data_IF_022981254152
#
_entry.id   IF_022981254152
#
_cell.length_a   1.000
_cell.length_b   1.000
_cell.length_c   1.000
_cell.angle_alpha   90.00
_cell.angle_beta   90.00
_cell.angle_gamma   90.00
#
_symmetry.space_group_name_H-M   'P 1'
#
loop_
_entity.id
_entity.type
_entity.pdbx_description
1 polymer ?
#
# COMPACT_ATOMS: atom_id res chain seq x y z
N UNK A 1 -4.39 22.70 -15.55
CA UNK A 1 -3.39 23.05 -16.70
C UNK A 1 -2.10 21.87 -16.20
N UNK A 2 -1.74 21.06 -15.30
CA UNK A 2 -0.55 20.66 -14.73
C UNK A 2 -0.66 19.26 -15.03
N UNK A 3 -1.47 18.41 -15.35
CA UNK A 3 -1.68 16.62 -15.67
C UNK A 3 -1.46 16.77 -17.33
N UNK A 4 -1.91 17.50 -18.45
CA UNK A 4 -1.60 17.35 -19.81
C UNK A 4 -0.32 17.80 -20.19
N UNK A 5 0.78 18.38 -19.42
CA UNK A 5 1.72 18.70 -19.33
C UNK A 5 2.85 17.95 -19.35
N UNK A 6 2.36 17.05 -17.93
CA UNK A 6 2.78 15.39 -17.27
C UNK A 6 2.88 14.51 -18.02
N UNK A 7 1.75 14.36 -19.21
CA UNK A 7 1.59 12.95 -19.86
C UNK A 7 2.52 13.64 -21.11
N UNK A 8 2.79 14.92 -21.47
CA UNK A 8 3.34 15.15 -22.92
C UNK A 8 4.63 15.00 -22.60
N UNK A 9 4.98 14.89 -21.22
CA UNK A 9 6.79 15.34 -20.85
C UNK A 9 7.13 13.39 -20.93
N UNK A 10 5.74 12.65 -20.16
CA UNK A 10 6.24 11.30 -20.34
C UNK A 10 6.18 10.34 -21.65
N UNK A 11 5.24 10.89 -22.99
CA UNK A 11 4.96 10.33 -24.06
C UNK A 11 6.39 10.93 -25.41
N UNK A 12 6.65 11.96 -24.86
CA UNK A 12 8.18 12.53 -25.52
C UNK A 12 8.96 11.87 -24.98
N UNK A 13 9.56 11.89 -22.96
CA UNK A 13 10.58 10.71 -23.17
C UNK A 13 11.00 9.27 -23.89
N UNK A 14 9.20 8.94 -23.93
CA UNK A 14 9.22 7.34 -24.87
C UNK A 14 9.59 7.43 -25.94
N UNK A 15 9.45 8.73 -26.44
CA UNK A 15 9.93 8.89 -28.15
C UNK A 15 11.23 8.72 -27.88
N UNK A 16 11.86 9.67 -27.16
CA UNK A 16 13.42 9.63 -27.27
C UNK A 16 13.94 8.84 -27.08
N UNK A 17 13.40 7.93 -26.35
CA UNK A 17 14.50 6.90 -25.69
C UNK A 17 14.25 5.16 -26.84
N UNK A 18 13.28 5.55 -27.30
CA UNK A 18 12.66 4.56 -28.81
C UNK A 18 13.28 4.73 -29.91
N UNK A 19 13.85 6.06 -29.83
CA UNK A 19 14.73 6.72 -30.42
C UNK A 19 16.26 6.15 -30.62
N UNK A 20 16.98 6.51 -29.19
CA UNK A 20 18.02 6.19 -28.44
C UNK A 20 18.45 4.50 -29.34
N UNK A 21 17.71 3.64 -28.76
CA UNK A 21 17.46 2.26 -28.78
C UNK A 21 17.43 1.66 -30.08
N UNK A 22 16.51 2.53 -31.29
CA UNK A 22 16.43 1.91 -32.48
C UNK A 22 18.30 2.02 -32.95
N UNK A 23 18.89 2.59 -32.67
CA UNK A 23 20.50 3.65 -32.85
C UNK A 23 21.29 2.06 -32.39
N UNK A 24 20.44 1.41 -31.28
CA UNK A 24 21.96 0.62 -30.08
C UNK A 24 21.29 -1.01 -31.12
N UNK A 25 20.28 -1.07 -31.91
CA UNK A 25 19.90 -2.45 -31.97
C UNK A 25 19.53 -3.30 -31.22
N UNK A 26 19.14 -2.89 -29.92
CA UNK A 26 18.21 -3.68 -28.99
C UNK A 26 16.74 -4.30 -29.24
N UNK A 27 16.70 -5.54 -28.64
CA UNK A 27 15.19 -5.86 -28.89
C UNK A 27 14.17 -4.92 -28.03
N UNK A 28 13.35 -5.17 -28.45
CA UNK A 28 12.31 -3.91 -28.02
C UNK A 28 11.94 -4.33 -26.88
N UNK A 29 11.59 -6.18 -26.03
CA UNK A 29 11.06 -6.25 -24.85
C UNK A 29 12.32 -5.57 -23.98
N UNK A 30 13.25 -6.37 -24.42
CA UNK A 30 14.41 -5.85 -22.88
C UNK A 30 14.58 -4.65 -23.29
N UNK A 31 14.44 -3.68 -23.70
CA UNK A 31 14.27 -1.96 -23.58
C UNK A 31 13.42 -1.99 -22.99
N UNK A 32 12.08 -2.16 -22.68
CA UNK A 32 11.01 -2.03 -21.76
C UNK A 32 11.63 -2.13 -20.50
N UNK A 33 11.94 -2.96 -20.01
CA UNK A 33 11.99 -3.06 -18.83
C UNK A 33 13.40 -2.31 -18.25
N UNK A 34 14.50 -2.09 -19.42
CA UNK A 34 15.55 -1.37 -18.83
C UNK A 34 15.09 0.12 -18.62
N UNK A 35 13.80 0.50 -19.64
CA UNK A 35 14.03 2.31 -19.60
C UNK A 35 12.77 1.89 -18.36
N UNK A 36 11.98 1.14 -17.55
CA UNK A 36 11.23 1.24 -16.77
C UNK A 36 12.43 1.22 -15.87
N UNK A 37 13.44 1.07 -15.18
CA UNK A 37 14.11 0.60 -14.43
C UNK A 37 15.13 1.66 -14.47
N UNK A 38 15.23 2.79 -15.62
CA UNK A 38 15.88 4.05 -15.61
C UNK A 38 14.98 4.71 -15.11
N UNK A 39 14.03 4.80 -15.80
CA UNK A 39 12.74 5.96 -15.09
C UNK A 39 12.82 5.85 -13.66
N UNK A 40 12.30 4.86 -12.63
CA UNK A 40 12.80 4.71 -11.56
C UNK A 40 13.87 5.37 -11.32
N UNK A 41 15.41 4.62 -11.55
CA UNK A 41 16.12 5.64 -10.94
C UNK A 41 16.33 7.14 -11.14
N UNK A 42 15.81 7.32 -12.37
CA UNK A 42 15.65 8.90 -12.59
C UNK A 42 14.30 9.25 -11.77
N UNK A 43 13.97 9.14 -11.16
CA UNK A 43 12.94 9.50 -10.25
C UNK A 43 13.71 9.60 -8.97
N UNK A 44 14.47 8.31 -8.29
CA UNK A 44 15.21 8.25 -7.19
C UNK A 44 16.15 9.88 -7.55
N UNK A 45 16.89 9.87 -8.19
CA UNK A 45 17.85 11.13 -8.44
C UNK A 45 16.90 12.04 -8.71
N UNK A 46 15.43 12.47 -8.89
CA UNK A 46 15.20 13.98 -9.07
C UNK A 46 14.68 13.86 -7.42
N UNK A 47 13.68 13.08 -6.84
CA UNK A 47 13.54 13.34 -5.33
C UNK A 47 14.85 13.57 -4.48
N UNK A 48 16.22 12.68 -4.85
CA UNK A 48 17.01 13.20 -3.92
C UNK A 48 17.58 14.59 -4.36
N UNK A 49 18.33 15.26 -5.44
CA UNK A 49 18.34 16.16 -5.57
C UNK A 49 16.94 16.82 -5.02
N UNK A 50 16.09 17.15 -5.16
CA UNK A 50 14.80 18.19 -5.20
C UNK A 50 15.15 18.21 -3.09
N UNK A 51 14.92 17.00 -3.06
CA UNK A 51 14.93 17.11 -1.52
C UNK A 51 16.32 17.71 -1.31
N UNK A 52 17.94 17.68 -1.28
CA UNK A 52 18.92 18.35 -0.98
C UNK A 52 18.28 20.12 -1.35
N UNK A 53 18.24 20.33 -2.54
CA UNK A 53 17.39 21.70 -3.04
C UNK A 53 16.64 22.32 -2.12
N UNK A 54 15.81 21.62 -1.51
CA UNK A 54 14.52 21.99 -0.62
C UNK A 54 15.45 22.58 1.16
N UNK A 55 16.58 21.11 1.60
CA UNK A 55 17.06 21.59 2.56
C UNK A 55 17.98 22.62 2.78
N UNK A 56 19.25 22.73 1.65
CA UNK A 56 20.12 23.38 1.80
C UNK A 56 19.40 24.96 2.25
N UNK A 57 18.00 25.82 2.04
CA UNK A 57 18.04 26.90 2.57
C UNK A 57 17.41 26.98 4.31
N UNK A 58 17.25 25.90 4.33
CA UNK A 58 16.16 25.24 5.78
C UNK A 58 17.17 25.49 7.06
N UNK A 59 18.66 25.51 6.76
CA UNK A 59 19.14 25.13 7.76
C UNK A 59 18.47 23.52 8.47
N UNK A 60 17.65 23.09 7.89
CA UNK A 60 16.99 21.96 8.97
C UNK A 60 17.97 20.51 8.96
N UNK A 61 17.59 19.73 10.65
CA UNK A 61 18.66 18.54 10.14
C UNK A 61 18.37 17.12 8.99
N UNK A 62 19.09 16.76 8.22
CA UNK A 62 18.97 15.92 7.49
C UNK A 62 18.18 14.72 8.47
N UNK A 63 16.81 14.88 7.44
CA UNK A 63 15.84 13.71 7.88
C UNK A 63 15.77 12.46 7.23
N UNK A 64 16.75 11.36 7.27
CA UNK A 64 16.63 10.44 6.88
C UNK A 64 15.56 9.19 6.46
N UNK A 65 14.57 9.63 7.26
CA UNK A 65 13.27 9.03 6.81
C UNK A 65 12.43 9.25 6.12
N UNK A 66 12.33 10.41 5.15
CA UNK A 66 11.91 11.19 4.17
C UNK A 66 12.30 10.21 3.06
N UNK A 67 13.45 10.06 3.20
CA UNK A 67 14.30 9.29 1.93
C UNK A 67 13.70 7.90 1.70
N UNK A 68 13.82 7.42 2.87
CA UNK A 68 13.50 6.11 3.58
C UNK A 68 12.28 5.77 2.26
N UNK A 69 10.91 6.27 3.40
CA UNK A 69 9.44 6.13 2.98
C UNK A 69 9.56 6.33 1.53
N UNK A 70 10.37 7.46 0.74
CA UNK A 70 10.33 7.50 -0.57
C UNK A 70 10.81 6.89 -1.17
N UNK A 71 11.67 6.17 -1.24
CA UNK A 71 12.29 4.90 -2.00
C UNK A 71 11.10 3.92 -1.65
N UNK A 72 10.92 3.13 -0.22
CA UNK A 72 10.32 2.27 -0.23
C UNK A 72 8.54 2.44 -1.12
N UNK A 73 7.85 3.71 -1.17
CA UNK A 73 7.00 4.06 -2.27
C UNK A 73 7.18 3.96 -3.53
N UNK A 74 8.40 4.36 -3.94
CA UNK A 74 9.05 4.07 -5.52
C UNK A 74 8.81 2.46 -5.76
N UNK A 75 9.20 2.06 -5.08
CA UNK A 75 9.68 0.66 -5.05
C UNK A 75 8.01 -0.17 -5.12
N UNK A 76 7.54 0.00 -4.28
CA UNK A 76 6.04 -0.51 -3.93
C UNK A 76 5.34 -0.11 -5.32
N UNK A 77 5.07 0.82 -5.73
CA UNK A 77 4.36 1.73 -6.82
C UNK A 77 4.60 1.16 -8.10
N UNK A 78 5.89 0.80 -8.69
CA UNK A 78 6.58 0.23 -9.54
C UNK A 78 6.94 -1.48 -9.93
N UNK A 79 6.82 -1.77 -8.71
CA UNK A 79 7.34 -3.62 -8.22
C UNK A 79 6.35 -4.00 -9.37
N UNK A 80 5.03 -4.00 -9.56
CA UNK A 80 3.59 -5.14 -9.81
C UNK A 80 4.26 -4.36 -11.58
N UNK A 81 4.27 -3.69 -11.86
CA UNK A 81 4.90 -3.15 -13.46
C UNK A 81 5.58 -3.75 -13.58
N UNK A 82 7.01 -3.58 -13.08
CA UNK A 82 7.95 -4.92 -13.34
C UNK A 82 8.43 -6.38 -13.61
N UNK A 83 7.42 -6.30 -12.16
CA UNK A 83 7.14 -8.17 -12.46
C UNK A 83 6.80 -8.83 -13.34
N UNK A 84 5.38 -7.62 -13.72
CA UNK A 84 4.70 -8.29 -15.05
C UNK A 84 5.14 -8.22 -15.71
N UNK A 85 6.41 -7.53 -16.68
CA UNK A 85 6.89 -7.22 -17.88
C UNK A 85 8.31 -8.21 -17.74
N UNK A 86 8.55 -8.82 -16.31
CA UNK A 86 9.33 -9.83 -16.21
C UNK A 86 9.11 -11.43 -16.25
N UNK A 87 7.46 -11.52 -15.81
CA UNK A 87 6.42 -12.71 -16.75
C UNK A 87 6.73 -12.67 -18.27
N UNK A 88 6.11 -11.51 -18.12
CA UNK A 88 5.87 -11.36 -19.80
C UNK A 88 6.67 -11.72 -20.91
N UNK A 89 8.30 -11.76 -20.53
CA UNK A 89 9.34 -12.43 -20.99
C UNK A 89 9.74 -13.69 -21.07
N UNK A 90 9.10 -14.44 -20.02
CA UNK A 90 9.33 -15.70 -19.86
C UNK A 90 8.19 -16.61 -20.03
N UNK A 91 7.36 -16.04 -20.74
CA UNK A 91 5.82 -16.57 -20.81
C UNK A 91 5.62 -16.56 -22.60
N UNK A 92 4.81 -17.58 -22.97
CA UNK A 92 4.60 -17.96 -24.21
C UNK A 92 3.50 -17.69 -24.87
N UNK A 93 2.74 -16.93 -26.02
CA UNK A 93 1.56 -17.21 -26.36
C UNK A 93 1.70 -17.80 -27.86
N UNK A 94 0.17 -18.78 -27.89
CA UNK A 94 0.73 -19.33 -29.45
C UNK A 94 -0.28 -18.31 -30.82
N UNK A 95 0.20 -18.19 -31.58
CA UNK A 95 -0.95 -17.28 -32.62
C UNK A 95 -0.56 -18.60 -33.90
N UNK A 96 -1.56 -18.83 -34.16
CA UNK A 96 -1.72 -19.56 -35.44
C UNK A 96 -0.80 -20.91 -35.66
N UNK A 97 -0.31 -21.56 -34.27
CA UNK A 97 0.34 -22.71 -33.90
C UNK A 97 1.70 -22.19 -33.94
N UNK A 98 2.02 -21.11 -33.95
CA UNK A 98 3.88 -20.04 -33.95
C UNK A 98 3.39 -20.19 -32.20
N UNK A 99 4.77 -20.40 -31.27
CA UNK A 99 4.68 -19.90 -30.18
C UNK A 99 5.68 -18.61 -30.45
N UNK A 100 5.22 -17.69 -29.89
CA UNK A 100 5.72 -16.50 -29.20
C UNK A 100 6.02 -15.85 -28.48
N UNK A 101 6.81 -14.31 -28.28
CA UNK A 101 7.00 -14.43 -26.42
C UNK A 101 5.93 -13.35 -26.17
N UNK A 102 5.00 -13.88 -24.96
CA UNK A 102 4.16 -13.05 -24.88
C UNK A 102 3.96 -11.50 -24.73
N UNK A 103 5.46 -10.74 -24.58
CA UNK A 103 5.67 -9.49 -24.65
C UNK A 103 6.06 -8.36 -25.92
N UNK A 104 6.33 -9.65 -26.75
CA UNK A 104 6.63 -9.28 -28.19
C UNK A 104 6.34 -10.42 -28.99
N UNK A 105 5.48 -9.96 -30.39
CA UNK A 105 5.46 -10.70 -31.31
C UNK A 105 6.22 -10.67 -32.33
N UNK A 106 7.24 -10.42 -32.26
CA UNK A 106 8.16 -10.34 -33.54
C UNK A 106 8.93 -11.54 -33.24
N UNK A 107 9.39 -11.76 -32.24
CA UNK A 107 10.61 -12.89 -32.05
C UNK A 107 9.90 -14.26 -31.53
N UNK A 108 10.27 -15.23 -31.76
CA UNK A 108 9.68 -16.41 -31.62
C UNK A 108 10.29 -16.92 -30.79
N UNK A 109 8.98 -17.45 -29.57
CA UNK A 109 9.72 -18.34 -28.33
C UNK A 109 10.95 -19.57 -28.62
N UNK A 110 11.47 -19.46 -27.80
CA UNK A 110 12.78 -20.51 -27.53
C UNK A 110 13.76 -20.08 -28.62
N UNK A 111 14.18 -19.27 -29.43
CA UNK A 111 15.43 -18.65 -30.03
C UNK A 111 16.53 -19.04 -29.49
N UNK A 112 17.62 -18.73 -29.86
CA UNK A 112 18.82 -19.41 -29.54
C UNK A 112 19.06 -17.37 -27.92
N UNK A 113 19.03 -16.65 -28.36
CA UNK A 113 18.94 -15.34 -28.26
C UNK A 113 18.10 -14.99 -27.27
N UNK A 114 16.67 -15.33 -27.41
CA UNK A 114 15.71 -15.43 -26.32
C UNK A 114 16.05 -16.39 -25.03
N UNK A 115 16.31 -17.83 -25.51
CA UNK A 115 16.71 -18.29 -23.99
C UNK A 115 18.21 -17.51 -23.20
N UNK A 116 19.23 -17.11 -24.00
CA UNK A 116 19.85 -16.44 -23.34
C UNK A 116 19.32 -15.66 -22.52
N UNK A 117 18.24 -14.09 -22.89
CA UNK A 117 17.42 -13.60 -21.61
C UNK A 117 17.16 -14.24 -20.83
N UNK A 118 16.16 -15.33 -21.15
CA UNK A 118 15.56 -15.88 -20.14
C UNK A 118 16.45 -16.44 -19.19
N UNK A 119 17.82 -17.04 -19.29
CA UNK A 119 18.62 -17.16 -18.64
C UNK A 119 19.20 -16.57 -17.82
N UNK A 120 19.83 -15.42 -18.27
CA UNK A 120 20.51 -14.34 -18.03
C UNK A 120 19.97 -13.37 -17.35
N UNK A 121 18.36 -12.69 -17.30
CA UNK A 121 17.99 -11.37 -17.25
C UNK A 121 15.91 -12.07 -16.41
N UNK A 122 15.57 -12.48 -17.42
CA UNK A 122 14.36 -13.12 -17.22
C UNK A 122 13.96 -13.39 -15.52
N UNK A 123 14.74 -15.10 -15.22
CA UNK A 123 14.48 -15.65 -14.38
C UNK A 123 15.37 -15.13 -13.13
N UNK A 124 16.47 -14.48 -13.20
CA UNK A 124 17.48 -14.06 -12.13
C UNK A 124 16.49 -11.97 -11.74
N UNK A 125 15.89 -11.83 -12.33
CA UNK A 125 15.11 -10.53 -12.59
C UNK A 125 13.78 -11.06 -11.49
N UNK A 126 12.68 -12.25 -12.02
CA UNK A 126 12.27 -12.97 -11.42
C UNK A 126 12.01 -13.73 -9.81
N UNK A 127 12.82 -14.20 -9.68
CA UNK A 127 13.47 -14.76 -8.73
C UNK A 127 13.95 -13.46 -7.85
N UNK A 128 14.91 -12.62 -7.93
CA UNK A 128 15.06 -11.23 -7.35
C UNK A 128 13.61 -10.12 -6.69
N UNK A 129 13.11 -10.06 -7.69
CA UNK A 129 11.81 -9.12 -7.58
C UNK A 129 10.43 -9.95 -7.09
N UNK A 130 10.39 -11.36 -7.45
CA UNK A 130 9.38 -11.93 -7.23
C UNK A 130 9.24 -12.53 -5.38
N UNK A 131 10.71 -12.99 -5.28
CA UNK A 131 10.76 -13.95 -3.93
C UNK A 131 11.93 -12.83 -3.24
N UNK A 132 13.07 -12.81 -3.29
CA UNK A 132 13.82 -12.18 -2.74
C UNK A 132 13.99 -11.06 -1.87
N UNK A 133 13.33 -10.21 -2.79
CA UNK A 133 13.15 -8.91 -2.02
C UNK A 133 11.46 -8.69 -1.17
N UNK A 134 10.47 -9.31 -1.21
CA UNK A 134 9.64 -9.45 -0.69
C UNK A 134 9.63 -10.21 0.85
N UNK A 135 10.97 -11.89 0.41
CA UNK A 135 10.83 -12.22 1.59
C UNK A 135 11.98 -11.37 2.65
N UNK A 136 13.03 -10.74 2.01
CA UNK A 136 13.75 -9.97 2.74
C UNK A 136 13.23 -8.82 3.46
N UNK A 137 12.05 -7.65 2.59
CA UNK A 137 11.07 -7.37 3.68
C UNK A 137 10.31 -8.25 4.70
N UNK A 138 9.92 -9.28 4.61
CA UNK A 138 8.99 -10.00 5.67
C UNK A 138 10.15 -10.36 6.92
N UNK A 139 11.26 -10.32 6.56
CA UNK A 139 11.83 -10.87 7.29
C UNK A 139 12.33 -9.88 8.26
N UNK A 140 12.56 -8.76 7.69
CA UNK A 140 13.12 -7.13 8.36
C UNK A 140 11.73 -6.88 9.20
N UNK A 141 11.14 -7.33 8.34
CA UNK A 141 9.58 -6.97 9.14
C UNK A 141 9.33 -7.87 10.42
N UNK A 142 9.52 -9.14 10.66
CA UNK A 142 9.66 -10.33 11.63
C UNK A 142 11.27 -9.62 12.64
N UNK A 143 11.63 -9.60 12.68
CA UNK A 143 13.08 -9.36 13.07
C UNK A 143 12.73 -8.16 14.13
N UNK A 144 12.40 -6.87 13.24
CA UNK A 144 12.03 -5.66 13.72
C UNK A 144 10.74 -5.01 14.60
N UNK A 145 9.70 -6.37 14.64
CA UNK A 145 8.55 -6.56 15.35
C UNK A 145 8.54 -5.78 16.62
N UNK A 146 9.54 -5.85 17.40
CA UNK A 146 9.62 -5.54 19.06
C UNK A 146 10.10 -4.22 19.21
N UNK A 147 10.55 -3.44 17.70
CA UNK A 147 11.13 -2.10 18.25
C UNK A 147 9.78 -1.24 16.92
N UNK A 148 8.39 -1.96 16.65
CA UNK A 148 7.55 -1.38 15.56
C UNK A 148 7.08 -0.33 16.85
N UNK A 149 7.33 0.02 18.55
CA UNK A 149 6.57 0.98 19.00
C UNK A 149 7.78 1.84 19.44
N UNK A 150 8.85 2.17 18.64
CA UNK A 150 9.99 3.45 18.83
C UNK A 150 9.40 3.98 17.58
N UNK A 151 9.30 5.36 18.14
CA UNK A 151 8.42 6.15 17.19
C UNK A 151 9.84 6.77 16.17
N UNK A 152 10.78 6.41 16.33
CA UNK A 152 11.91 6.49 15.27
C UNK A 152 11.53 5.74 14.26
N UNK A 153 11.58 4.35 14.79
CA UNK A 153 11.56 3.03 13.67
C UNK A 153 10.47 3.62 12.88
N UNK A 154 8.90 3.90 13.13
CA UNK A 154 7.80 3.83 12.80
C UNK A 154 8.12 4.80 12.04
N UNK A 155 8.65 5.83 11.98
CA UNK A 155 8.79 7.01 10.96
C UNK A 155 9.03 6.59 9.59
N UNK A 156 10.38 5.53 9.61
CA UNK A 156 11.19 5.11 8.26
C UNK A 156 10.29 4.29 7.39
N UNK A 157 9.05 3.40 8.21
CA UNK A 157 8.42 2.82 7.55
C UNK A 157 6.88 2.65 7.79
N UNK A 158 6.33 3.82 8.00
CA UNK A 158 5.18 4.21 8.30
C UNK A 158 4.45 4.01 7.14
N UNK A 159 4.64 3.71 6.34
CA UNK A 159 3.75 3.97 4.87
C UNK A 159 3.52 2.50 4.83
N UNK A 160 3.88 1.37 5.49
CA UNK A 160 3.45 -0.18 5.22
C UNK A 160 3.12 -0.34 6.63
N UNK A 161 2.83 -0.13 7.96
CA UNK A 161 2.75 -0.13 9.07
C UNK A 161 1.75 0.35 9.80
N UNK A 162 1.65 2.05 9.32
CA UNK A 162 0.35 3.04 9.91
C UNK A 162 -0.94 2.31 10.41
N UNK A 163 -1.25 1.43 9.46
CA UNK A 163 -2.67 1.27 9.14
C UNK A 163 -2.67 -0.25 9.40
N UNK A 164 -1.83 -0.97 9.94
CA UNK A 164 -2.18 -2.59 10.64
C UNK A 164 -2.09 -2.88 11.90
N UNK A 165 -3.06 -3.59 12.42
CA UNK A 165 -2.82 -4.07 13.88
C UNK A 165 -1.57 -4.86 13.93
N UNK A 166 -1.01 -4.62 15.30
CA UNK A 166 0.67 -5.05 15.93
C UNK A 166 0.56 -6.97 15.09
N UNK A 167 -0.59 -7.63 16.01
CA UNK A 167 -0.33 -8.81 15.38
C UNK A 167 -0.62 -9.11 13.77
N UNK A 168 -1.26 -8.35 13.30
CA UNK A 168 -1.62 -8.84 12.13
C UNK A 168 -0.52 -8.04 10.63
N UNK A 169 0.88 -8.17 11.02
CA UNK A 169 2.32 -7.18 10.16
C UNK A 169 1.96 -7.84 9.12
N UNK A 170 2.41 -9.24 9.58
CA UNK A 170 2.43 -9.92 7.81
C UNK A 170 1.00 -9.95 7.13
N UNK A 171 -0.08 -9.19 6.90
CA UNK A 171 -1.17 -9.12 6.11
C UNK A 171 -0.70 -8.21 4.89
N UNK A 172 0.40 -7.28 4.70
CA UNK A 172 1.03 -6.79 3.52
C UNK A 172 1.49 -7.60 2.72
N UNK A 173 2.51 -8.71 3.34
CA UNK A 173 2.74 -9.94 2.35
C UNK A 173 1.81 -10.52 1.75
N UNK A 174 1.10 -10.74 2.53
CA UNK A 174 -0.58 -11.56 2.01
C UNK A 174 -0.64 -10.98 0.55
N UNK A 175 -1.22 -9.14 0.76
CA UNK A 175 -1.73 -8.36 -0.23
C UNK A 175 -0.51 -8.36 -1.22
N UNK A 176 0.47 -8.41 -0.92
CA UNK A 176 1.63 -8.36 -1.93
C UNK A 176 1.65 -10.06 -2.70
N UNK A 177 1.44 -11.19 -2.70
CA UNK A 177 1.03 -12.45 -2.84
C UNK A 177 0.03 -12.06 -3.72
N UNK A 178 -0.71 -12.18 -3.48
CA UNK A 178 -2.59 -11.52 -3.87
C UNK A 178 -2.10 -11.09 -5.62
N UNK A 179 -1.43 -9.95 -5.12
CA UNK A 179 -1.03 -9.24 -6.60
C UNK A 179 0.04 -10.29 -7.48
N UNK A 180 0.90 -10.90 -6.71
CA UNK A 180 2.12 -11.64 -7.79
C UNK A 180 1.00 -12.95 -7.99
N UNK A 181 0.24 -13.54 -7.67
CA UNK A 181 -0.34 -13.84 -8.12
C UNK A 181 -1.81 -13.79 -8.79
N UNK A 182 -2.57 -13.04 -8.75
CA UNK A 182 -3.16 -12.26 -10.24
C UNK A 182 -2.35 -12.13 -11.43
N UNK A 183 -1.09 -11.65 -10.77
CA UNK A 183 -0.06 -11.40 -12.31
C UNK A 183 -0.20 -12.81 -13.03
N UNK A 184 0.74 -13.58 -12.04
CA UNK A 184 0.68 -15.28 -12.45
C UNK A 184 0.08 -16.03 -13.69
N UNK A 185 -1.31 -15.92 -12.80
CA UNK A 185 -2.55 -16.45 -13.53
C UNK A 185 -2.97 -15.65 -14.79
N UNK A 186 -2.64 -14.20 -14.83
CA UNK A 186 -3.11 -14.24 -15.77
C UNK A 186 -1.87 -13.89 -16.84
N UNK A 187 -1.14 -13.96 -17.19
CA UNK A 187 0.18 -14.16 -18.04
C UNK A 187 0.12 -15.62 -18.20
N UNK A 188 0.09 -16.43 -17.40
CA UNK A 188 0.54 -18.12 -17.85
C UNK A 188 -0.44 -18.55 -18.28
N UNK A 189 -2.52 -18.41 -18.28
CA UNK A 189 -3.63 -18.56 -18.72
C UNK A 189 -4.35 -17.50 -19.81
N UNK A 190 -3.17 -17.09 -20.31
CA UNK A 190 -3.51 -16.49 -21.16
C UNK A 190 -4.44 -16.94 -22.60
N UNK A 191 -4.17 -18.52 -23.10
CA UNK A 191 -4.73 -19.01 -23.97
C UNK A 191 -6.36 -19.34 -23.83
N UNK A 192 -6.09 -19.94 -22.84
CA UNK A 192 -7.53 -20.72 -21.78
C UNK A 192 -8.38 -19.28 -20.95
N UNK A 193 -9.24 -18.39 -21.68
CA UNK A 193 -9.81 -17.64 -20.76
C UNK A 193 -10.67 -18.37 -20.02
N UNK A 194 -11.37 -19.04 -19.78
CA UNK A 194 -12.28 -20.08 -18.95
C UNK A 194 -11.71 -20.19 -17.86
N UNK A 195 -10.48 -20.85 -17.71
CA UNK A 195 -9.61 -21.28 -16.71
C UNK A 195 -8.53 -20.13 -16.28
N UNK A 196 -8.01 -19.22 -16.65
CA UNK A 196 -7.67 -18.09 -16.46
C UNK A 196 -8.50 -17.03 -15.25
N UNK A 197 -10.04 -17.06 -15.65
CA UNK A 197 -11.19 -16.71 -14.98
C UNK A 197 -11.13 -17.19 -13.83
N UNK A 198 -11.45 -18.19 -13.67
CA UNK A 198 -12.01 -19.50 -12.35
C UNK A 198 -11.24 -19.18 -11.61
N UNK A 199 -9.49 -19.64 -11.96
CA UNK A 199 -8.41 -19.58 -11.05
C UNK A 199 -8.52 -18.60 -10.71
N UNK A 200 -8.70 -17.35 -11.01
CA UNK A 200 -8.56 -15.87 -10.69
C UNK A 200 -9.79 -15.81 -9.32
N UNK A 201 -10.66 -16.18 -10.15
CA UNK A 201 -12.45 -16.02 -8.95
C UNK A 201 -12.06 -16.75 -7.39
N UNK A 202 -11.31 -18.06 -8.23
CA UNK A 202 -11.18 -19.18 -6.92
C UNK A 202 -10.18 -17.94 -5.85
N UNK A 203 -9.22 -17.52 -6.32
CA UNK A 203 -8.07 -16.82 -5.40
C UNK A 203 -8.53 -15.84 -4.88
N UNK A 204 -9.39 -15.05 -5.48
CA UNK A 204 -9.80 -14.28 -4.71
C UNK A 204 -10.98 -14.37 -3.86
N UNK A 205 -11.98 -15.49 -4.40
CA UNK A 205 -12.50 -15.64 -2.39
C UNK A 205 -12.05 -16.49 -1.56
N UNK A 206 -11.00 -16.91 -1.70
CA UNK A 206 -9.89 -17.26 -0.74
C UNK A 206 -9.29 -16.40 -0.01
N UNK A 207 -8.79 -15.35 -0.46
CA UNK A 207 -8.49 -14.17 -0.23
C UNK A 207 -9.39 -12.99 0.53
N UNK A 208 -10.82 -13.20 0.06
CA UNK A 208 -11.75 -12.35 0.87
C UNK A 208 -12.73 -13.33 2.18
N UNK A 209 -11.94 -14.73 2.23
CA UNK A 209 -12.69 -15.63 3.43
C UNK A 209 -11.30 -15.07 4.19
N UNK A 210 -10.13 -15.40 3.77
CA UNK A 210 -9.23 -14.60 5.14
C UNK A 210 -9.33 -13.53 5.07
N UNK A 211 -9.29 -12.47 4.33
CA UNK A 211 -9.87 -11.02 4.96
C UNK A 211 -10.95 -10.56 5.64
N UNK A 212 -11.68 -11.40 5.64
CA UNK A 212 -12.72 -11.48 6.48
C UNK A 212 -12.77 -12.17 8.19
N UNK A 213 -12.03 -13.20 8.52
CA UNK A 213 -11.41 -14.00 9.36
C UNK A 213 -10.35 -12.43 10.04
N UNK A 214 -9.54 -12.11 9.17
CA UNK A 214 -8.06 -11.39 10.36
C UNK A 214 -8.30 -9.98 10.30
N UNK A 215 -9.28 -9.24 10.00
CA UNK A 215 -9.55 -7.93 10.01
C UNK A 215 -8.26 -7.02 10.37
N UNK A 216 -7.26 -7.47 9.27
CA UNK A 216 -5.75 -6.87 9.36
C UNK A 216 -5.62 -5.09 9.55
N UNK A 217 -6.22 -4.09 9.42
CA UNK A 217 -6.71 -2.98 9.64
C UNK A 217 -7.48 -2.38 10.95
N UNK A 218 -6.67 -1.76 11.19
CA UNK A 218 -6.32 -0.65 12.97
C UNK A 218 -8.04 0.21 13.02
N UNK A 219 -8.54 0.56 11.56
CA UNK A 219 -9.75 0.40 10.87
C UNK A 219 -10.86 -0.31 10.67
N UNK A 220 -11.66 -0.47 11.42
CA UNK A 220 -12.67 -0.94 10.86
C UNK A 220 -12.76 -0.82 9.35
N UNK A 221 -13.42 0.77 9.13
CA UNK A 221 -13.57 0.90 7.93
C UNK A 221 -13.02 0.54 6.68
N UNK A 222 -11.36 0.81 7.39
CA UNK A 222 -10.51 -0.15 5.88
C UNK A 222 -10.42 -1.73 5.96
N UNK A 223 -11.12 -2.24 6.97
CA UNK A 223 -11.28 -4.15 6.53
C UNK A 223 -12.68 -3.88 5.62
N UNK A 224 -13.69 -3.27 5.95
CA UNK A 224 -15.14 -3.46 5.36
C UNK A 224 -14.61 -2.91 3.59
N UNK A 225 -13.61 -1.81 3.22
CA UNK A 225 -13.25 -1.30 2.32
C UNK A 225 -12.84 -2.25 1.23
N UNK A 226 -11.41 -3.27 2.15
CA UNK A 226 -10.70 -3.74 1.31
C UNK A 226 -11.79 -5.11 1.15
N UNK A 227 -12.77 -5.54 2.02
CA UNK A 227 -13.61 -6.77 1.08
C UNK A 227 -14.59 -6.55 0.46
N UNK A 228 -15.12 -5.06 0.33
CA UNK A 228 -15.88 -4.70 -0.53
C UNK A 228 -15.31 -4.56 -1.98
N UNK A 229 -14.12 -3.99 -2.04
CA UNK A 229 -13.07 -4.02 -3.09
C UNK A 229 -12.78 -5.51 -3.28
N UNK A 230 -12.66 -6.50 -2.99
CA UNK A 230 -12.03 -7.70 -3.16
C UNK A 230 -13.78 -8.53 -3.56
N UNK A 231 -14.56 -8.05 -3.28
CA UNK A 231 -16.28 -8.79 -3.78
C UNK A 231 -16.61 -8.26 -5.04
N UNK A 232 -16.00 -6.91 -5.12
CA UNK A 232 -16.76 -6.17 -6.58
C UNK A 232 -15.78 -6.79 -7.37
N UNK A 233 -14.28 -6.96 -7.33
CA UNK A 233 -13.84 -7.81 -8.17
C UNK A 233 -13.80 -8.96 -8.28
N UNK A 234 -14.54 -9.81 -7.53
CA UNK A 234 -15.04 -10.98 -7.71
C UNK A 234 -17.01 -11.37 -8.62
N UNK A 235 -17.13 -10.45 -8.62
CA UNK A 235 -18.70 -10.12 -9.19
C UNK A 235 -18.02 -9.54 -10.49
N UNK A 236 -17.51 -8.70 -10.91
CA UNK A 236 -16.86 -8.77 -11.58
C UNK A 236 -16.01 -9.79 -13.09
N UNK A 237 -15.18 -10.25 -12.39
CA UNK A 237 -14.59 -11.48 -12.61
C UNK A 237 -15.89 -12.47 -13.32
N UNK A 238 -16.81 -12.94 -12.38
CA UNK A 238 -17.93 -13.78 -12.38
C UNK A 238 -18.82 -13.42 -13.89
N UNK A 239 -19.07 -12.12 -13.81
CA UNK A 239 -20.06 -11.15 -15.56
C UNK A 239 -18.99 -11.26 -15.97
N UNK A 240 -17.71 -11.13 -16.28
CA UNK A 240 -16.96 -11.13 -17.42
C UNK A 240 -17.12 -12.42 -17.90
N UNK A 241 -16.72 -13.59 -17.17
CA UNK A 241 -17.24 -15.04 -17.52
C UNK A 241 -18.40 -15.50 -18.44
N UNK A 242 -19.27 -14.94 -17.69
CA UNK A 242 -20.54 -15.03 -18.08
C UNK A 242 -20.90 -14.31 -19.73
N UNK A 243 -20.60 -13.24 -19.63
CA UNK A 243 -20.50 -12.06 -20.72
C UNK A 243 -19.51 -13.21 -22.11
N UNK A 244 -18.24 -13.86 -21.58
CA UNK A 244 -17.45 -14.84 -22.36
C UNK A 244 -18.35 -15.37 -22.96
N UNK A 245 -19.19 -16.42 -22.19
CA UNK A 245 -19.87 -17.58 -22.55
C UNK A 245 -20.90 -17.45 -23.37
N UNK A 246 -21.91 -16.15 -23.19
CA UNK A 246 -22.89 -15.63 -24.20
C UNK A 246 -22.57 -15.08 -25.27
N UNK A 247 -21.54 -14.63 -25.52
CA UNK A 247 -20.68 -14.37 -26.58
C UNK A 247 -20.26 -15.23 -27.57
N UNK A 248 -19.67 -16.29 -27.13
CA UNK A 248 -19.86 -17.71 -27.64
C UNK A 248 -21.11 -18.57 -28.30
N UNK A 249 -22.57 -18.00 -27.57
CA UNK A 249 -23.66 -18.78 -28.23
C UNK A 249 -24.02 -17.62 -29.00
N UNK A 250 -23.60 -16.92 -29.56
CA UNK A 250 -24.17 -16.03 -30.57
C UNK A 250 -25.15 -15.62 -30.26
N UNK A 251 -25.21 -15.05 -29.10
CA UNK A 251 -26.56 -14.47 -28.78
C UNK A 251 -26.20 -12.64 -28.31
N UNK A 252 -25.88 -11.95 -28.83
CA UNK A 252 -25.26 -10.77 -28.76
C UNK A 252 -25.95 -9.95 -28.09
N UNK A 253 -27.56 -10.09 -28.25
CA UNK A 253 -28.35 -8.97 -27.05
C UNK A 253 -27.99 -9.51 -25.82
N UNK A 254 -27.88 -10.40 -25.32
CA UNK A 254 -27.45 -10.83 -23.78
C UNK A 254 -26.02 -10.90 -23.70
N UNK A 255 -25.30 -10.57 -24.41
CA UNK A 255 -24.06 -9.97 -24.12
C UNK A 255 -23.82 -8.59 -23.83
N UNK A 256 -24.67 -7.80 -24.69
CA UNK A 256 -24.92 -6.11 -24.34
C UNK A 256 -25.49 -6.12 -23.11
N UNK A 257 -26.70 -6.74 -22.69
CA UNK A 257 -27.04 -6.17 -21.57
C UNK A 257 -26.35 -6.80 -20.43
N UNK A 258 -25.60 -8.00 -20.41
CA UNK A 258 -24.52 -8.31 -19.18
C UNK A 258 -23.77 -7.42 -19.05
N UNK A 259 -23.05 -6.30 -19.94
CA UNK A 259 -22.03 -5.52 -20.17
C UNK A 259 -22.00 -4.34 -19.53
N UNK A 260 -23.87 -3.80 -19.80
CA UNK A 260 -24.58 -2.51 -19.14
C UNK A 260 -24.64 -2.78 -17.85
N UNK A 261 -25.21 -4.15 -17.49
CA UNK A 261 -25.36 -4.54 -15.59
C UNK A 261 -23.64 -4.45 -15.31
N UNK A 262 -22.35 -5.05 -15.63
CA UNK A 262 -21.12 -4.75 -15.20
C UNK A 262 -20.89 -3.19 -15.21
N UNK A 263 -21.60 -2.42 -16.00
CA UNK A 263 -20.68 -1.31 -16.23
C UNK A 263 -21.40 0.04 -14.93
N UNK A 264 -23.20 -0.51 -14.93
CA UNK A 264 -23.67 -0.05 -14.08
C UNK A 264 -23.35 -0.47 -12.32
N UNK A 265 -23.04 -1.43 -12.39
CA UNK A 265 -22.62 -2.53 -11.06
C UNK A 265 -21.34 -1.58 -10.75
N UNK A 266 -19.90 -1.71 -11.39
CA UNK A 266 -19.10 -1.33 -11.25
C UNK A 266 -19.36 0.04 -11.07
N UNK A 267 -20.10 1.44 -11.62
CA UNK A 267 -20.36 2.49 -11.14
C UNK A 267 -20.94 2.66 -9.73
N UNK A 268 -21.76 2.07 -9.56
CA UNK A 268 -22.75 2.38 -8.24
C UNK A 268 -21.61 1.83 -6.81
N UNK A 269 -20.57 1.00 -6.99
CA UNK A 269 -19.81 0.43 -6.66
C UNK A 269 -18.89 1.49 -6.12
N UNK A 270 -18.15 1.92 -7.48
CA UNK A 270 -16.84 3.14 -7.27
C UNK A 270 -17.73 4.36 -6.82
N UNK A 271 -18.52 4.57 -7.19
CA UNK A 271 -19.55 5.51 -6.77
C UNK A 271 -19.08 6.21 -5.19
N UNK A 272 -19.42 4.91 -4.39
CA UNK A 272 -19.41 4.59 -2.79
C UNK A 272 -18.25 5.42 -2.14
N UNK A 273 -16.75 4.65 -3.05
CA UNK A 273 -16.04 4.66 -2.42
C UNK A 273 -15.04 6.31 -2.84
N UNK A 274 -15.60 6.64 -4.03
CA UNK A 274 -15.31 7.95 -4.70
C UNK A 274 -16.15 9.18 -3.72
N UNK A 275 -16.92 9.16 -3.22
CA UNK A 275 -18.12 9.58 -2.49
C UNK A 275 -16.99 9.91 -1.02
N UNK A 276 -16.38 8.98 -0.24
CA UNK A 276 -15.81 8.98 0.99
C UNK A 276 -14.84 9.31 0.63
N UNK A 277 -13.52 9.41 0.23
CA UNK A 277 -13.11 10.25 -0.17
C UNK A 277 -12.74 11.44 -0.35
N UNK A 278 -13.98 11.67 -1.54
CA UNK A 278 -14.21 13.18 -2.00
C UNK A 278 -14.89 13.92 -0.89
N UNK A 279 -15.78 13.49 0.25
CA UNK A 279 -15.67 13.67 1.46
C UNK A 279 -14.42 13.90 2.56
N UNK A 280 -13.92 13.22 2.41
CA UNK A 280 -12.45 13.05 3.68
C UNK A 280 -11.50 14.42 2.48
N UNK A 281 -11.24 14.48 1.33
CA UNK A 281 -10.55 15.55 0.73
C UNK A 281 -11.39 16.78 0.93
N UNK A 282 -12.34 17.15 0.96
CA UNK A 282 -13.34 18.37 1.01
C UNK A 282 -12.95 18.47 2.14
N UNK A 283 -13.74 17.70 3.65
CA UNK A 283 -13.13 17.88 4.80
C UNK A 283 -12.04 18.70 5.22
N UNK A 284 -10.36 17.86 4.66
CA UNK A 284 -9.41 18.33 5.24
C UNK A 284 -8.95 19.80 4.09
N UNK A 285 -9.31 19.81 3.44
CA UNK A 285 -9.20 20.98 2.19
C UNK A 285 -9.99 21.89 2.14
N UNK A 286 -11.00 22.17 2.89
CA UNK A 286 -12.06 22.92 2.77
C UNK A 286 -11.88 24.50 3.50
N UNK A 287 -10.98 24.59 4.57
CA UNK A 287 -10.32 25.46 4.60
C UNK A 287 -9.20 26.32 4.08
N UNK A 288 -8.96 25.74 3.59
CA UNK A 288 -7.48 25.78 2.21
C UNK A 288 -9.17 26.73 0.88
N UNK A 289 -9.50 25.77 0.90
CA UNK A 289 -10.35 25.64 -0.37
C UNK A 289 -11.17 27.35 -0.35
N UNK A 290 -12.06 27.31 0.79
CA UNK A 290 -12.53 28.53 0.94
C UNK A 290 -11.86 29.86 0.84
N UNK A 291 -10.85 29.66 1.99
CA UNK A 291 -9.32 31.06 1.76
C UNK A 291 -9.24 31.41 0.60
N UNK A 292 -8.92 30.32 -0.36
CA UNK A 292 -8.35 30.36 -1.73
C UNK A 292 -9.95 30.67 -3.00
N UNK A 293 -11.19 30.61 -2.83
CA UNK A 293 -11.96 31.17 -2.84
C UNK A 293 -12.61 32.59 -2.79
N UNK A 294 -12.04 32.96 -1.17
CA UNK A 294 -12.65 34.06 -0.81
C UNK A 294 -11.41 35.15 -1.35
N UNK A 295 -10.58 34.78 -1.58
CA UNK A 295 -9.23 35.71 -1.89
C UNK A 295 -9.15 35.82 -3.06
N UNK A 296 -10.15 35.01 -4.12
CA UNK A 296 -10.41 35.57 -5.65
C UNK A 296 -11.46 36.03 -5.74
N UNK A 297 -12.68 35.84 -4.72
CA UNK A 297 -13.85 36.63 -5.27
C UNK A 297 -13.57 38.06 -4.35
N UNK A 298 -13.02 38.03 -3.64
CA UNK A 298 -12.17 39.22 -3.10
C UNK A 298 -11.21 40.21 -3.88
N UNK A 299 -10.66 39.65 -5.02
CA UNK A 299 -10.03 40.26 -6.11
C UNK A 299 -10.81 40.85 -7.19
N UNK A 300 -12.37 40.64 -7.21
CA UNK A 300 -12.78 40.89 -8.58
C UNK A 300 -14.07 41.78 -8.10
N UNK A 301 -14.36 41.46 -6.72
CA UNK A 301 -15.58 42.45 -6.43
C UNK A 301 -15.58 42.06 -4.67
N UNK A 302 -14.73 43.39 -4.33
CA UNK A 302 -14.67 43.51 -2.50
C UNK A 302 -15.43 44.07 -1.82
N UNK A 303 -16.65 44.59 -2.58
CA UNK A 303 -17.77 44.73 -1.74
C UNK A 303 -19.10 44.01 -1.89
N UNK A 304 -18.98 42.84 -2.47
CA UNK A 304 -20.18 41.93 -2.57
C UNK A 304 -20.85 40.95 -1.56
N UNK A 305 -21.99 40.62 -1.07
CA UNK A 305 -22.29 40.14 0.31
C UNK A 305 -21.87 38.80 -0.08
N UNK A 306 -21.59 37.91 -1.23
CA UNK A 306 -21.09 36.54 -0.95
C UNK A 306 -19.69 36.76 -0.28
N UNK A 307 -19.03 38.10 -0.75
CA UNK A 307 -17.39 38.25 0.23
C UNK A 307 -17.52 38.37 1.81
N UNK A 308 -18.14 39.07 2.03
CA UNK A 308 -19.01 38.85 3.42
C UNK A 308 -19.10 37.51 3.92
N UNK A 309 -20.34 36.99 3.28
CA UNK A 309 -20.32 35.39 3.51
C UNK A 309 -19.25 34.69 4.13
N UNK A 310 -18.54 34.65 2.79
CA UNK A 310 -17.64 33.79 2.89
C UNK A 310 -16.42 34.14 3.79
N UNK A 311 -16.33 35.21 4.12
CA UNK A 311 -15.85 36.20 5.19
C UNK A 311 -16.12 35.68 6.37
N UNK A 312 -17.46 35.71 6.96
CA UNK A 312 -17.88 34.70 7.74
C UNK A 312 -17.47 33.99 8.19
N UNK A 313 -18.10 32.72 7.37
CA UNK A 313 -18.07 31.15 7.77
C UNK A 313 -16.38 30.68 7.78
N UNK A 314 -15.77 31.61 6.56
CA UNK A 314 -14.28 31.11 7.08
C UNK A 314 -13.69 31.24 8.72
N UNK A 315 -13.95 32.72 9.13
CA UNK A 315 -13.79 32.74 10.41
C UNK A 315 -14.17 31.87 11.24
N UNK A 316 -15.54 31.51 11.69
CA UNK A 316 -16.42 30.47 11.82
C UNK A 316 -15.73 28.92 12.28
N UNK A 317 -14.99 28.62 10.88
CA UNK A 317 -14.54 27.62 10.32
C UNK A 317 -13.22 27.78 11.50
N UNK A 318 -12.57 28.37 11.16
CA UNK A 318 -11.18 29.21 12.15
C UNK A 318 -11.05 28.97 13.23
N UNK A 319 -12.11 29.64 13.74
CA UNK A 319 -12.71 29.27 15.63
C UNK A 319 -12.80 27.95 15.76
N UNK A 320 -13.61 27.52 14.62
CA UNK A 320 -14.04 25.96 15.08
C UNK A 320 -12.56 25.14 15.36
N UNK A 321 -11.96 25.49 14.21
CA UNK A 321 -10.50 24.47 13.90
C UNK A 321 -10.02 24.68 15.53
N UNK A 322 -9.11 26.18 15.76
CA UNK A 322 -9.09 26.63 16.47
C UNK A 322 -8.53 26.20 18.02
N UNK A 323 -10.95 25.87 18.26
CA UNK A 323 -11.24 25.35 19.62
C UNK A 323 -10.57 23.76 19.75
N UNK A 324 -10.63 23.14 18.55
CA UNK A 324 -10.53 21.53 18.32
C UNK A 324 -8.96 21.29 18.89
N UNK A 325 -8.14 22.32 18.23
CA UNK A 325 -6.65 22.29 18.56
C UNK A 325 -6.35 22.31 19.93
N UNK A 326 -7.26 23.39 20.57
CA UNK A 326 -6.98 23.45 22.01
C UNK A 326 -7.43 22.65 23.08
N UNK A 327 -8.43 22.03 22.72
CA UNK A 327 -9.54 21.03 23.33
C UNK A 327 -8.32 19.81 23.10
N UNK A 328 -7.92 19.71 22.01
CA UNK A 328 -6.92 18.32 21.78
C UNK A 328 -5.63 19.09 22.94
N UNK A 329 -5.29 19.88 22.65
CA UNK A 329 -4.05 20.23 23.53
C UNK A 329 -4.20 20.21 25.20
N UNK A 330 -5.17 20.68 25.26
CA UNK A 330 -5.89 20.45 26.75
C UNK A 330 -5.85 18.97 27.18
N UNK A 331 -6.84 18.06 26.29
CA UNK A 331 -6.84 16.71 25.99
C UNK A 331 -5.22 16.07 26.52
N UNK A 332 -4.59 16.34 25.64
CA UNK A 332 -2.88 15.67 25.36
C UNK A 332 -2.44 15.52 27.20
N UNK A 333 -2.55 17.04 27.23
CA UNK A 333 -1.74 17.60 28.09
C UNK A 333 -1.91 16.83 29.20
N UNK A 334 -3.11 16.77 29.83
CA UNK A 334 -4.20 15.65 30.86
C UNK A 334 -3.55 14.24 30.96
N UNK A 335 -3.99 13.79 29.66
CA UNK A 335 -3.33 12.01 29.57
C UNK A 335 -2.18 12.18 29.69
N UNK A 336 -1.04 13.53 29.57
CA UNK A 336 0.49 12.83 29.69
C UNK A 336 0.64 13.28 30.89
N UNK A 337 -0.15 14.28 31.75
CA UNK A 337 -0.14 14.03 32.99
C UNK A 337 -0.30 13.00 34.05
N UNK A 338 -1.76 12.25 33.46
CA UNK A 338 -2.28 11.33 34.02
C UNK A 338 -1.11 10.19 33.99
N UNK A 339 -0.27 9.74 32.69
CA UNK A 339 0.83 9.14 32.25
C UNK A 339 1.88 9.55 32.91
N UNK A 340 2.28 10.03 33.02
CA UNK A 340 3.40 10.88 34.11
C UNK A 340 3.24 10.41 35.40
N UNK A 341 1.88 10.58 35.89
CA UNK A 341 1.54 10.46 37.75
C UNK A 341 1.94 8.57 37.56
N UNK A 342 1.28 8.16 36.81
CA UNK A 342 0.90 6.69 36.69
C UNK A 342 2.84 5.77 36.34
N UNK A 343 3.74 6.68 35.58
CA UNK A 343 5.16 6.00 35.73
C UNK A 343 5.73 6.28 36.74
N UNK A 344 5.20 7.42 37.49
CA UNK A 344 6.04 7.65 39.06
C UNK A 344 5.11 6.94 39.89
N UNK A 345 4.16 6.39 39.80
CA UNK A 345 3.93 5.98 41.36
C UNK A 345 4.26 4.19 40.72
N UNK A 346 4.42 3.61 39.72
CA UNK A 346 5.08 2.47 39.36
C UNK A 346 6.67 2.05 39.76
N UNK A 347 7.30 3.35 39.80
CA UNK A 347 9.06 3.77 40.27
C UNK A 347 8.78 3.65 41.71
N UNK A 348 7.99 4.63 42.04
CA UNK A 348 8.02 4.30 43.50
C UNK A 348 7.74 3.01 43.93
N UNK A 349 6.47 2.29 43.41
CA UNK A 349 6.26 0.21 44.13
C UNK A 349 7.75 -0.54 43.59
N UNK A 350 8.15 -0.12 42.61
CA UNK A 350 9.73 -0.62 42.22
C UNK A 350 10.63 -0.32 43.07
N UNK A 351 10.64 1.12 43.81
CA UNK A 351 11.84 0.64 44.71
C UNK A 351 11.49 0.43 46.23
N UNK A 352 10.31 0.27 46.22
CA UNK A 352 9.86 -0.02 47.68
C UNK A 352 10.22 -1.58 47.83
N UNK A 353 9.17 -2.25 46.79
CA UNK A 353 9.72 -3.56 46.31
C UNK A 353 11.55 -4.30 46.21
N UNK A 354 12.38 -3.21 45.68
CA UNK A 354 13.68 -3.40 46.07
C UNK A 354 13.97 -3.59 47.72
N UNK A 355 13.87 -2.27 47.75
CA UNK A 355 14.16 -2.18 49.58
C UNK A 355 13.62 -3.45 50.23
N UNK A 356 12.41 -3.92 50.13
CA UNK A 356 12.21 -5.03 50.77
C UNK A 356 12.83 -6.33 50.33
N UNK A 357 12.97 -6.28 49.19
CA UNK A 357 13.99 -7.29 48.52
C UNK A 357 15.68 -7.62 49.30
N UNK A 358 16.12 -6.23 49.49
CA UNK A 358 17.62 -6.32 50.39
C UNK A 358 17.48 -6.37 51.84
N UNK A 359 16.17 -6.26 52.22
CA UNK A 359 15.69 -6.68 54.12
C UNK A 359 15.64 -8.04 54.14
N UNK A 360 15.16 -8.96 52.88
CA UNK A 360 15.12 -9.79 53.08
C UNK A 360 16.17 -10.98 53.48
N UNK A 361 16.73 -11.30 54.53
CA UNK A 361 17.94 -12.33 54.75
C UNK A 361 17.96 -13.60 53.79
N UNK A 362 19.01 -13.67 53.31
CA UNK A 362 19.28 -14.88 52.49
C UNK A 362 18.79 -16.00 53.09
N UNK A 363 18.78 -16.94 54.10
CA UNK A 363 18.02 -17.57 54.52
C UNK A 363 16.55 -17.82 54.49
N UNK A 364 15.89 -17.07 53.99
CA UNK A 364 14.76 -17.09 54.07
C UNK A 364 14.35 -16.85 51.72
N UNK A 365 15.19 -16.61 51.72
CA UNK A 365 15.24 -16.44 49.81
C UNK A 365 14.38 -18.12 49.20
N UNK A 366 15.31 -18.81 49.93
CA UNK A 366 14.69 -20.53 48.99
C UNK A 366 13.47 -20.61 49.25
N UNK A 367 12.77 -19.94 50.61
CA UNK A 367 11.08 -20.29 51.15
C UNK A 367 10.47 -19.70 50.13
N UNK A 368 10.69 -18.39 50.17
CA UNK A 368 9.82 -18.06 49.09
C UNK A 368 10.00 -18.06 47.59
N UNK A 369 11.23 -18.43 47.03
CA UNK A 369 11.42 -18.77 45.72
C UNK A 369 10.44 -20.10 45.50
N UNK A 370 10.35 -21.04 46.25
CA UNK A 370 9.27 -22.44 46.69
C UNK A 370 8.02 -21.67 46.53
N UNK A 371 7.08 -21.04 47.43
CA UNK A 371 6.29 -20.35 47.08
C UNK A 371 5.94 -19.55 46.14
N UNK A 372 6.51 -18.94 45.23
CA UNK A 372 6.77 -18.21 43.96
C UNK A 372 6.54 -19.27 42.91
N UNK A 373 6.74 -20.18 42.87
CA UNK A 373 6.95 -21.23 41.46
C UNK A 373 5.48 -22.11 41.84
N UNK A 374 4.82 -22.63 43.49
CA UNK A 374 3.84 -22.58 43.83
C UNK A 374 2.61 -22.38 43.18
N UNK A 375 2.68 -20.08 43.46
CA UNK A 375 1.76 -19.41 42.94
C UNK A 375 1.92 -19.59 41.35
N UNK A 376 2.96 -19.26 40.80
CA UNK A 376 3.02 -19.53 39.42
C UNK A 376 2.55 -20.65 38.57
N UNK A 377 2.72 -21.72 39.31
CA UNK A 377 2.01 -23.09 39.22
C UNK A 377 0.32 -23.31 38.97
N UNK A 378 -0.14 -22.62 40.24
CA UNK A 378 -1.48 -22.48 40.25
C UNK A 378 -2.19 -21.39 39.05
N UNK A 379 -1.12 -20.62 38.60
CA UNK A 379 -1.90 -19.38 38.08
C UNK A 379 -1.52 -20.02 36.49
N UNK A 380 -0.86 -20.68 36.08
CA UNK A 380 -0.77 -21.87 34.52
C UNK A 380 -1.45 -22.75 34.79
N UNK A 381 -2.37 -22.85 35.62
CA UNK A 381 -3.01 -24.35 36.02
C UNK A 381 -4.53 -23.63 35.57
N UNK A 382 -4.70 -22.17 36.18
CA UNK A 382 -6.06 -21.63 35.97
C UNK A 382 -6.03 -21.10 34.81
N UNK A 383 -5.08 -20.63 33.84
CA UNK A 383 -5.11 -20.18 32.48
C UNK A 383 -5.15 -20.97 31.70
N UNK A 384 -4.98 -22.06 31.91
CA UNK A 384 -5.57 -23.70 31.26
C UNK A 384 -6.82 -24.20 31.18
N UNK A 385 -7.37 -23.73 32.33
CA UNK A 385 -8.72 -24.16 32.68
C UNK A 385 -9.82 -23.18 31.95
N UNK A 386 -9.25 -22.19 31.68
CA UNK A 386 -10.29 -20.87 30.95
C UNK A 386 -10.33 -20.71 29.49
N UNK A 387 -8.99 -21.77 29.29
CA UNK A 387 -9.23 -21.88 27.50
C UNK A 387 -9.53 -23.32 27.15
#
# INVERSE_FOLDING_TARGET
>A
MTQNKVKFLISGLQFLIAYLFKFFQIELIQERIIVTILLILIQVAIILIGYQIYVQPSQGRFQTYIISNTLLYLYVSNFFGLFNQFCSIVSKRIISNIEYIQGDLTQKFGSSNHNYWIYQFGIPGLVLLGFLIPFALFLFMFITKKSFNKIQFRRHICYLFDEYNEQNYFWEYIKFSKKISIILIMTYFESNILLKATLLGLFLLIYQILAGRQQPYNLSKLNNLDLQAAQICSIAIFVAIAKYVSEQQVQNASSQILQVFIMLLCIKLCYQFILDIFKAYVKKYQVLFVTVLYDFLKSIKPKSKQVIYLGHLLIQWRIKEKRVQQNFSILKAYLLKIANTQIKTQKQYYQQYRLFCNEIPKQNLASLTRQQEQIQIKAKIFLTLEN
#
